data_IF_596128251348
#
_entry.id   IF_596128251348
#
_cell.length_a   1.000
_cell.length_b   1.000
_cell.length_c   1.000
_cell.angle_alpha   90.00
_cell.angle_beta   90.00
_cell.angle_gamma   90.00
#
_symmetry.space_group_name_H-M   'P 1'
#
loop_
_entity.id
_entity.type
_entity.pdbx_description
1 polymer ?
#
# COMPACT_ATOMS: atom_id res chain seq x y z
N UNK A 1 29.68 -53.97 -3.56
CA UNK A 1 29.28 -53.26 -2.21
C UNK A 1 30.00 -52.06 -1.88
N UNK A 2 28.86 -51.11 -1.89
CA UNK A 2 29.33 -49.93 -2.08
C UNK A 2 29.84 -49.36 -0.48
N UNK A 3 31.40 -49.44 -0.15
CA UNK A 3 31.88 -48.72 1.09
C UNK A 3 31.00 -47.53 1.45
N UNK A 4 31.10 -47.70 2.85
CA UNK A 4 30.08 -46.99 3.28
C UNK A 4 30.97 -45.31 3.47
N UNK A 5 32.17 -45.03 3.08
CA UNK A 5 33.05 -44.02 3.18
C UNK A 5 32.28 -43.14 2.20
N UNK A 6 32.15 -44.03 0.90
CA UNK A 6 31.43 -43.80 -0.57
C UNK A 6 30.60 -42.86 -0.13
N UNK A 7 29.55 -43.80 0.18
CA UNK A 7 28.13 -43.73 1.20
C UNK A 7 28.41 -41.98 1.52
N UNK A 8 28.95 -42.02 2.36
CA UNK A 8 28.72 -40.53 3.18
C UNK A 8 29.50 -39.37 2.42
N UNK A 9 30.45 -39.64 1.72
CA UNK A 9 30.97 -38.55 0.30
C UNK A 9 29.66 -37.98 -0.79
N UNK A 10 28.99 -39.36 -1.16
CA UNK A 10 27.75 -38.77 -2.18
C UNK A 10 27.19 -38.01 -1.23
N UNK A 11 26.93 -38.77 -0.08
CA UNK A 11 25.72 -37.62 0.67
C UNK A 11 26.33 -36.41 1.12
N UNK A 12 27.51 -36.20 1.26
CA UNK A 12 28.30 -34.69 1.59
C UNK A 12 27.56 -34.01 0.08
N UNK A 13 28.47 -34.63 -0.94
CA UNK A 13 28.51 -33.84 -1.96
C UNK A 13 26.85 -33.57 -2.31
N UNK A 14 25.47 -34.62 -2.40
CA UNK A 14 24.42 -33.77 -2.15
C UNK A 14 23.74 -32.76 -1.49
N UNK A 15 24.15 -32.45 -0.29
CA UNK A 15 24.33 -31.84 0.65
C UNK A 15 24.14 -30.33 -0.18
N UNK A 16 25.92 -30.83 -0.33
CA UNK A 16 26.52 -29.57 -0.63
C UNK A 16 25.84 -28.64 -2.24
N UNK A 17 25.13 -29.52 -3.02
CA UNK A 17 24.51 -29.34 -4.23
C UNK A 17 23.37 -28.53 -3.88
N UNK A 18 22.65 -29.22 -2.76
CA UNK A 18 21.06 -28.92 -1.83
C UNK A 18 21.20 -27.35 -1.49
N UNK A 19 22.45 -27.12 -0.90
CA UNK A 19 22.39 -25.54 -0.05
C UNK A 19 23.06 -24.33 -1.11
N UNK A 20 23.73 -25.35 -2.41
CA UNK A 20 24.11 -24.11 -3.49
C UNK A 20 22.81 -23.57 -3.87
N UNK A 21 21.76 -25.00 -4.51
CA UNK A 21 20.37 -24.70 -5.02
C UNK A 21 19.91 -23.52 -4.55
N UNK A 22 19.53 -23.80 -2.80
CA UNK A 22 18.73 -23.40 -2.33
C UNK A 22 19.04 -21.49 -1.90
N UNK A 23 20.72 -21.37 -1.66
CA UNK A 23 21.34 -20.24 -2.24
C UNK A 23 21.10 -19.21 -3.48
N UNK A 24 21.42 -19.81 -4.40
CA UNK A 24 21.09 -19.36 -5.59
C UNK A 24 19.34 -18.95 -5.86
N UNK A 25 18.12 -20.34 -4.96
CA UNK A 25 17.13 -19.53 -5.21
C UNK A 25 16.95 -18.17 -3.83
N UNK A 26 17.17 -18.24 -2.83
CA UNK A 26 17.30 -17.33 -2.45
C UNK A 26 17.70 -15.87 -2.95
N UNK A 27 19.27 -16.06 -3.46
CA UNK A 27 19.48 -14.71 -3.94
C UNK A 27 18.87 -14.28 -5.29
N UNK A 28 18.09 -15.24 -6.26
CA UNK A 28 17.42 -14.60 -6.97
C UNK A 28 16.46 -13.98 -6.68
N UNK A 29 15.74 -14.21 -5.43
CA UNK A 29 14.40 -14.20 -5.36
C UNK A 29 14.29 -12.92 -3.57
N UNK A 30 15.72 -12.29 -3.46
CA UNK A 30 16.24 -11.52 -2.44
C UNK A 30 15.33 -10.42 -2.17
N UNK A 31 15.36 -9.80 -3.18
CA UNK A 31 14.22 -8.45 -3.39
C UNK A 31 12.49 -8.54 -2.97
N UNK A 32 12.12 -9.83 -3.29
CA UNK A 32 11.02 -10.28 -2.74
C UNK A 32 11.05 -10.53 -1.35
N UNK A 33 11.72 -11.29 -1.08
CA UNK A 33 11.85 -11.89 0.41
C UNK A 33 12.25 -10.31 1.02
N UNK A 34 13.08 -9.51 1.32
CA UNK A 34 13.21 -8.24 1.97
C UNK A 34 11.97 -7.45 1.65
N UNK A 35 11.39 -7.02 0.96
CA UNK A 35 10.44 -6.34 0.54
C UNK A 35 8.59 -7.50 1.35
N UNK A 36 8.86 -8.54 1.55
CA UNK A 36 7.69 -8.92 2.16
C UNK A 36 7.98 -9.16 3.70
N UNK A 37 9.11 -9.42 4.09
CA UNK A 37 9.95 -9.32 5.70
C UNK A 37 9.64 -7.58 5.86
N UNK A 38 10.10 -6.61 5.39
CA UNK A 38 9.43 -5.10 5.54
C UNK A 38 8.05 -4.92 5.79
N UNK A 39 7.36 -5.32 4.83
CA UNK A 39 5.90 -5.46 4.69
C UNK A 39 5.03 -5.63 5.72
N UNK A 40 6.03 -7.29 6.45
CA UNK A 40 5.29 -7.60 7.85
C UNK A 40 5.53 -6.86 8.73
N UNK A 41 6.94 -6.12 9.32
CA UNK A 41 7.14 -5.34 10.16
C UNK A 41 6.17 -4.17 9.91
N UNK A 42 6.26 -3.70 9.37
CA UNK A 42 5.51 -2.16 8.92
C UNK A 42 3.63 -2.88 9.10
N UNK A 43 3.66 -3.41 8.78
CA UNK A 43 1.98 -3.91 9.18
C UNK A 43 1.98 -3.94 10.07
N UNK A 44 2.55 -4.67 11.31
CA UNK A 44 2.57 -4.52 12.75
C UNK A 44 2.41 -3.40 13.68
N UNK A 45 2.98 -2.73 12.77
CA UNK A 45 2.26 -0.73 13.28
C UNK A 45 1.26 -0.53 12.68
N UNK A 46 0.37 -1.25 12.14
CA UNK A 46 -0.51 -0.45 11.03
C UNK A 46 -1.64 -0.05 12.55
N UNK A 47 -2.33 1.58 11.99
CA UNK A 47 -2.88 2.04 12.76
C UNK A 47 -4.16 2.28 12.18
N UNK A 48 -5.59 1.62 11.89
CA UNK A 48 -6.66 2.04 10.95
C UNK A 48 -7.44 3.40 11.90
N UNK A 49 -8.04 4.51 11.26
CA UNK A 49 -9.51 5.26 12.03
C UNK A 49 -10.28 5.34 10.50
N UNK A 50 -11.11 5.56 11.42
CA UNK A 50 -12.36 5.46 10.10
C UNK A 50 -12.93 7.14 10.78
N UNK A 51 -12.89 7.77 9.93
CA UNK A 51 -13.67 9.20 9.76
C UNK A 51 -14.23 9.42 9.19
N UNK A 52 -15.43 10.78 9.38
CA UNK A 52 -16.53 11.27 8.22
C UNK A 52 -16.42 12.56 8.44
N UNK A 53 -15.81 13.49 7.02
CA UNK A 53 -15.98 14.55 6.86
C UNK A 53 -16.93 15.26 5.81
N UNK A 54 -17.41 16.55 5.87
CA UNK A 54 -18.40 16.82 5.13
C UNK A 54 -16.98 18.10 4.26
N UNK A 55 -16.99 17.87 3.14
CA UNK A 55 -16.26 18.75 2.19
C UNK A 55 -16.47 19.42 1.17
N UNK A 56 -16.05 20.10 0.47
CA UNK A 56 -16.50 20.99 -0.95
C UNK A 56 -15.39 19.93 -1.81
N UNK A 57 -16.03 20.35 -3.25
CA UNK A 57 -15.22 19.53 -3.79
C UNK A 57 -13.83 20.26 -4.34
N UNK A 58 -13.43 21.51 -4.19
CA UNK A 58 -11.78 22.17 -3.75
C UNK A 58 -11.06 21.05 -2.59
N UNK A 59 -12.09 21.25 -1.31
CA UNK A 59 -11.06 20.18 -0.46
C UNK A 59 -11.02 18.87 -0.74
N UNK A 60 -11.61 17.96 -1.89
CA UNK A 60 -11.46 16.81 -1.96
C UNK A 60 -10.45 16.48 -2.51
N UNK A 61 -10.63 17.98 -4.10
CA UNK A 61 -9.31 18.04 -5.21
C UNK A 61 -7.74 17.69 -4.26
N UNK A 62 -7.92 19.52 -2.98
CA UNK A 62 -6.85 19.38 -2.10
C UNK A 62 -6.20 18.17 -1.58
N UNK A 63 -6.88 16.87 -1.20
CA UNK A 63 -6.97 15.68 -0.56
C UNK A 63 -6.20 15.28 -1.38
N UNK A 64 -7.07 15.06 -2.40
CA UNK A 64 -6.17 14.45 -3.18
C UNK A 64 -4.91 14.69 -3.87
N UNK A 65 -4.24 15.92 -4.56
CA UNK A 65 -3.37 16.50 -4.23
C UNK A 65 -1.80 16.39 -3.38
N UNK A 66 -2.17 16.91 -2.23
CA UNK A 66 -1.71 15.87 -0.76
C UNK A 66 -1.38 15.00 -1.16
N UNK A 67 -2.38 13.55 -1.22
CA UNK A 67 -2.11 12.04 -1.48
C UNK A 67 -0.92 11.52 -2.54
N UNK A 68 -0.89 12.49 -3.76
CA UNK A 68 -0.39 12.57 -4.81
C UNK A 68 1.27 12.90 -4.78
N UNK A 69 0.81 13.59 -3.94
CA UNK A 69 2.55 14.05 -3.66
C UNK A 69 2.84 12.82 -2.68
N UNK A 70 2.73 12.44 -1.78
CA UNK A 70 2.86 11.18 -1.23
C UNK A 70 3.43 10.28 -1.88
N UNK A 71 2.83 9.73 -2.97
CA UNK A 71 3.14 8.75 -4.17
C UNK A 71 4.67 8.75 -4.32
N UNK A 72 4.88 9.90 -4.53
CA UNK A 72 5.98 10.79 -4.97
C UNK A 72 7.19 10.56 -4.54
N UNK A 73 6.96 10.60 -3.06
CA UNK A 73 7.90 9.67 -1.83
C UNK A 73 8.40 8.22 -1.86
N UNK A 74 7.38 7.79 -2.62
CA UNK A 74 7.69 5.87 -2.57
C UNK A 74 7.73 5.65 -4.55
N UNK A 75 7.80 6.45 -5.17
CA UNK A 75 8.03 6.30 -6.45
C UNK A 75 9.12 5.22 -7.16
N UNK A 76 8.79 4.11 -8.02
CA UNK A 76 9.36 3.21 -8.59
C UNK A 76 10.50 3.52 -9.17
N UNK A 77 11.24 4.84 -9.19
CA UNK A 77 12.45 5.34 -9.65
C UNK A 77 13.53 5.24 -8.44
N UNK A 78 13.32 5.05 -7.48
CA UNK A 78 14.33 4.97 -6.51
C UNK A 78 15.00 4.43 -6.10
N UNK A 79 16.27 3.88 -5.36
CA UNK A 79 17.25 2.75 -5.12
C UNK A 79 16.40 2.16 -4.16
N UNK A 80 15.57 1.02 -4.23
CA UNK A 80 15.25 0.37 -3.24
C UNK A 80 13.62 0.63 -3.22
N UNK A 81 12.70 1.24 -3.97
CA UNK A 81 11.72 0.95 -4.11
C UNK A 81 10.55 0.10 -4.06
N UNK A 82 11.68 -1.07 -4.24
CA UNK A 82 10.81 -2.41 -4.43
C UNK A 82 10.88 -3.05 -2.77
N UNK A 83 11.19 -2.00 -1.95
CA UNK A 83 11.11 -2.53 -0.34
C UNK A 83 9.47 -2.04 0.16
N UNK A 84 9.03 -1.11 -0.56
CA UNK A 84 8.22 -0.31 -0.29
C UNK A 84 7.17 -0.09 -1.64
N UNK A 85 6.69 -1.00 -2.59
CA UNK A 85 6.21 -0.69 -3.78
C UNK A 85 4.38 -1.56 -3.49
N UNK A 86 4.47 -2.04 -2.09
CA UNK A 86 3.37 -2.81 -1.79
C UNK A 86 2.19 -1.07 -0.82
N UNK A 87 3.06 -0.25 -0.09
CA UNK A 87 2.74 0.72 0.54
C UNK A 87 2.44 1.60 -0.61
N UNK A 88 3.39 2.20 -1.83
CA UNK A 88 3.00 2.73 -2.80
C UNK A 88 1.67 2.22 -3.90
N UNK A 89 1.54 1.22 -4.02
CA UNK A 89 -0.50 0.39 -4.19
C UNK A 89 -1.08 0.60 -3.31
N UNK A 90 -1.26 0.57 -1.70
CA UNK A 90 -1.96 0.74 -0.95
C UNK A 90 -2.07 2.48 -1.09
N UNK A 91 -1.78 3.17 -1.30
CA UNK A 91 -1.55 4.78 -1.14
C UNK A 91 -2.38 5.43 -2.71
N UNK A 92 -1.86 4.60 -4.09
CA UNK A 92 -2.63 4.64 -4.86
C UNK A 92 -3.65 4.36 -4.94
N UNK A 93 -4.37 3.35 -4.23
CA UNK A 93 -5.99 2.43 -4.38
C UNK A 93 -6.52 3.65 -3.37
N UNK A 94 -5.96 4.03 -2.22
CA UNK A 94 -6.57 5.18 -1.76
C UNK A 94 -7.15 6.88 -2.69
N UNK A 95 -5.81 7.51 -3.55
CA UNK A 95 -6.12 8.00 -4.08
C UNK A 95 -7.48 7.63 -5.25
N UNK A 96 -6.90 6.66 -5.80
CA UNK A 96 -8.24 6.40 -7.08
C UNK A 96 -9.38 6.04 -6.34
N UNK A 97 -9.88 5.67 -5.36
CA UNK A 97 -11.03 6.01 -4.34
C UNK A 97 -11.69 7.14 -4.40
N UNK A 98 -10.33 7.91 -4.27
CA UNK A 98 -10.67 9.47 -4.01
C UNK A 98 -11.25 10.40 -5.26
N UNK A 99 -10.49 9.68 -6.09
CA UNK A 99 -11.05 10.44 -7.59
C UNK A 99 -12.29 9.94 -8.14
N UNK A 100 -12.55 8.89 -7.50
CA UNK A 100 -14.10 8.93 -8.02
C UNK A 100 -15.10 9.66 -7.53
N UNK A 101 -15.07 9.75 -6.21
CA UNK A 101 -15.62 10.50 -5.10
C UNK A 101 -15.16 12.34 -5.80
N UNK A 102 -14.57 12.39 -6.47
CA UNK A 102 -14.26 14.19 -7.14
C UNK A 102 -15.08 14.16 -8.10
N UNK A 103 -15.64 13.35 -8.75
CA UNK A 103 -15.59 12.76 -10.18
C UNK A 103 -17.39 13.23 -10.34
N UNK A 104 -17.60 12.52 -9.26
CA UNK A 104 -19.47 12.27 -8.74
C UNK A 104 -19.30 14.24 -8.29
N UNK A 105 -18.53 14.41 -7.45
CA UNK A 105 -18.90 16.32 -7.20
C UNK A 105 -18.89 16.97 -8.67
N UNK A 106 -18.09 16.59 -9.66
CA UNK A 106 -17.76 17.54 -11.03
C UNK A 106 -18.65 17.10 -12.15
N UNK A 107 -19.40 16.02 -11.86
CA UNK A 107 -20.42 15.61 -12.85
C UNK A 107 -21.72 16.36 -12.56
N UNK A 108 -22.04 16.38 -11.25
CA UNK A 108 -23.09 16.79 -9.93
C UNK A 108 -22.68 18.51 -9.75
N UNK A 109 -22.76 19.24 -10.58
CA UNK A 109 -22.79 20.68 -10.33
C UNK A 109 -24.04 21.23 -9.05
N UNK A 110 -25.06 20.24 -9.57
CA UNK A 110 -25.94 21.12 -8.24
C UNK A 110 -25.48 20.40 -6.78
N UNK A 111 -24.13 19.87 -6.64
CA UNK A 111 -24.09 19.63 -5.50
C UNK A 111 -23.09 20.59 -5.04
N UNK A 112 -23.41 20.78 -3.59
CA UNK A 112 -21.97 22.00 -2.89
C UNK A 112 -20.95 21.38 -1.87
N UNK A 113 -21.69 20.52 -0.98
CA UNK A 113 -21.41 19.91 -0.27
C UNK A 113 -21.18 18.24 -0.37
N UNK A 114 -19.89 17.21 0.49
CA UNK A 114 -20.74 15.93 0.39
C UNK A 114 -19.72 15.69 1.58
N UNK A 115 -20.60 14.44 2.29
CA UNK A 115 -20.52 13.90 3.27
C UNK A 115 -19.39 12.08 3.23
N UNK A 116 -17.91 12.13 3.51
CA UNK A 116 -17.25 11.52 2.69
C UNK A 116 -17.22 10.74 4.01
N UNK A 117 -16.97 9.71 3.97
CA UNK A 117 -16.02 8.55 4.66
C UNK A 117 -14.87 8.09 4.36
N UNK A 118 -13.68 8.60 5.48
CA UNK A 118 -11.97 7.88 5.14
C UNK A 118 -12.13 6.99 6.21
N UNK A 119 -11.41 5.69 5.09
CA UNK A 119 -10.34 5.32 6.11
C UNK A 119 -9.12 5.43 5.75
N UNK A 120 -8.52 6.18 7.37
CA UNK A 120 -7.04 6.43 7.51
C UNK A 120 -6.49 5.48 7.93
N UNK A 121 -4.95 4.89 7.34
CA UNK A 121 -4.40 4.41 7.81
C UNK A 121 -2.98 5.04 7.78
N UNK A 122 -1.98 4.58 9.29
CA UNK A 122 -0.78 4.89 9.82
C UNK A 122 -0.11 4.10 9.87
N UNK A 123 1.08 3.95 9.45
CA UNK A 123 2.28 2.92 9.70
C UNK A 123 3.73 3.55 10.08
N UNK A 124 4.54 2.91 10.59
CA UNK A 124 5.78 3.38 10.98
C UNK A 124 6.87 2.53 9.87
N UNK A 125 7.06 3.63 8.78
CA UNK A 125 8.53 3.50 8.19
C UNK A 125 9.58 3.93 8.45
N UNK A 126 10.64 3.40 9.16
CA UNK A 126 12.03 3.68 9.05
C UNK A 126 11.86 4.65 10.51
N UNK A 127 11.14 4.66 11.03
CA UNK A 127 10.62 5.37 12.80
C UNK A 127 9.29 6.27 12.14
N UNK A 128 9.83 6.72 11.08
CA UNK A 128 8.62 8.15 10.76
C UNK A 128 7.43 7.10 10.45
N UNK A 129 6.11 8.25 10.62
CA UNK A 129 4.82 8.08 10.89
C UNK A 129 4.22 8.37 9.26
N UNK A 130 3.89 7.15 8.14
CA UNK A 130 3.39 7.27 7.00
C UNK A 130 1.22 7.37 7.43
N UNK A 131 1.13 8.61 7.13
CA UNK A 131 -0.50 8.81 7.05
C UNK A 131 -0.98 8.60 5.94
N UNK A 132 -2.13 8.47 5.29
CA UNK A 132 -2.56 8.24 4.09
C UNK A 132 -4.44 7.50 3.60
N UNK A 133 -5.02 8.43 3.03
CA UNK A 133 -6.36 7.73 3.17
C UNK A 133 -6.25 6.24 2.25
N UNK A 134 -6.55 5.43 2.64
CA UNK A 134 -6.74 3.74 2.24
C UNK A 134 -8.04 3.71 1.50
N UNK A 135 -9.19 4.50 1.56
CA UNK A 135 -10.17 4.24 1.22
C UNK A 135 -11.11 5.65 1.29
N UNK A 136 -11.67 5.84 0.29
CA UNK A 136 -13.13 6.87 0.97
C UNK A 136 -14.58 6.70 0.27
N UNK A 137 -15.37 6.66 0.86
CA UNK A 137 -16.64 6.90 0.35
C UNK A 137 -17.87 7.88 0.51
N UNK A 138 -18.56 8.67 -0.23
CA UNK A 138 -19.20 9.37 -0.19
C UNK A 138 -21.00 8.41 0.30
N UNK A 139 -21.28 9.05 1.69
CA UNK A 139 -22.34 8.63 2.11
C UNK A 139 -23.85 9.57 2.01
N UNK A 140 -23.71 10.92 1.66
CA UNK A 140 -24.36 11.51 1.94
C UNK A 140 -23.75 12.87 0.78
N UNK A 141 -24.31 13.23 -0.09
CA UNK A 141 -24.40 14.66 -1.14
C UNK A 141 -25.56 15.68 -0.48
N UNK A 142 -24.78 17.30 -0.55
CA UNK A 142 -25.91 18.16 -0.54
C UNK A 142 -26.13 18.63 -1.47
N UNK A 143 -27.59 19.11 -1.66
CA UNK A 143 -27.89 20.05 -3.04
C UNK A 143 -28.22 21.23 -1.89
N UNK A 144 -29.47 21.95 -3.16
CA UNK A 144 -30.21 22.95 -2.64
C UNK A 144 -31.43 22.69 -1.90
N UNK A 145 -31.79 21.24 -2.17
CA UNK A 145 -32.80 20.34 -2.02
C UNK A 145 -32.43 19.84 -0.44
N UNK A 146 -31.70 19.88 0.11
CA UNK A 146 -30.38 19.67 1.38
C UNK A 146 -29.59 18.41 1.17
N UNK A 147 -29.88 17.65 2.13
CA UNK A 147 -28.90 16.50 2.21
C UNK A 147 -29.15 15.03 1.24
N UNK A 148 -29.01 14.49 0.85
CA UNK A 148 -29.58 13.25 0.24
C UNK A 148 -28.48 12.02 0.40
N UNK A 149 -29.14 10.83 1.05
CA UNK A 149 -28.50 9.66 1.29
C UNK A 149 -27.63 9.35 -0.08
N UNK A 150 -26.68 8.22 -0.33
CA UNK A 150 -26.05 8.12 -1.34
C UNK A 150 -25.13 6.16 -1.12
#
# INVERSE_FOLDING_TARGET
MIDETERKRKLKIRLIIIFIILGLVIAGNFTKIQGAYIKYIVHNTKNEQVVTKTLTTNEIFELQSNQLKLTYSYNKNERGWWKTDWLWKEIVDGLDSMYENYSIMTEHPEYDLVKIKFTIIKYKVDGKTVEFISKSKIIQVHSKDGWIEK
#
